data_IF_314418672930
#
_entry.id   IF_314418672930
#
_cell.length_a   1.000
_cell.length_b   1.000
_cell.length_c   1.000
_cell.angle_alpha   90.00
_cell.angle_beta   90.00
_cell.angle_gamma   90.00
#
_symmetry.space_group_name_H-M   'P 1'
#
loop_
_entity.id
_entity.type
_entity.pdbx_description
1 polymer ?
#
# COMPACT_ATOMS: atom_id res chain seq x y z
N UNK A 1 -65.71 50.20 19.66
CA UNK A 1 -64.61 50.32 19.67
C UNK A 1 -64.47 49.39 20.69
N UNK A 2 -64.26 48.03 19.91
CA UNK A 2 -64.25 46.92 21.00
C UNK A 2 -63.48 45.42 19.83
N UNK A 3 -63.48 45.47 18.83
CA UNK A 3 -62.95 44.37 17.80
C UNK A 3 -61.38 44.29 17.36
N UNK A 4 -60.76 45.43 17.74
CA UNK A 4 -59.18 45.74 17.35
C UNK A 4 -58.38 44.68 17.57
N UNK A 5 -58.36 44.73 19.29
CA UNK A 5 -57.52 44.04 20.34
C UNK A 5 -57.18 42.32 20.13
N UNK A 6 -58.23 42.18 19.58
CA UNK A 6 -58.59 40.36 19.46
C UNK A 6 -58.20 40.21 18.34
N UNK A 7 -58.01 40.69 17.09
CA UNK A 7 -57.34 40.75 15.59
C UNK A 7 -55.67 40.67 15.86
N UNK A 8 -55.40 41.69 16.52
CA UNK A 8 -53.73 41.70 16.26
C UNK A 8 -53.69 40.88 17.58
N UNK A 9 -53.76 40.08 18.22
CA UNK A 9 -53.43 39.27 19.01
C UNK A 9 -53.16 38.18 18.28
N UNK A 10 -54.41 37.37 17.55
CA UNK A 10 -54.67 36.42 16.65
C UNK A 10 -53.65 36.64 15.95
N UNK A 11 -53.12 38.06 15.36
CA UNK A 11 -51.69 37.85 13.93
C UNK A 11 -50.65 37.70 14.57
N UNK A 12 -50.34 38.34 15.87
CA UNK A 12 -49.43 38.60 16.69
C UNK A 12 -48.65 36.66 17.16
N UNK A 13 -49.88 36.01 17.71
CA UNK A 13 -49.79 34.40 17.58
C UNK A 13 -49.61 33.62 16.40
N UNK A 14 -50.06 33.91 15.83
CA UNK A 14 -49.43 33.35 14.19
C UNK A 14 -48.48 33.76 13.64
N UNK A 15 -47.91 34.85 13.70
CA UNK A 15 -46.23 35.30 13.33
C UNK A 15 -45.71 34.40 14.55
N UNK A 16 -46.27 34.04 15.66
CA UNK A 16 -44.90 33.80 16.15
C UNK A 16 -44.75 32.11 16.13
N UNK A 17 -46.55 31.12 15.69
CA UNK A 17 -46.44 29.89 15.63
C UNK A 17 -45.30 30.13 14.07
N UNK A 18 -45.71 31.23 13.23
CA UNK A 18 -44.45 30.56 11.67
C UNK A 18 -42.99 30.50 12.04
N UNK A 19 -42.48 31.83 13.26
CA UNK A 19 -41.88 32.33 13.01
C UNK A 19 -40.88 30.94 14.24
N UNK A 20 -41.75 30.28 15.02
CA UNK A 20 -41.06 29.17 15.61
C UNK A 20 -41.27 27.84 14.71
N UNK A 21 -42.64 27.81 13.53
CA UNK A 21 -42.03 26.59 12.55
C UNK A 21 -40.88 26.67 11.62
N UNK A 22 -40.34 28.11 11.32
CA UNK A 22 -39.50 28.46 10.90
C UNK A 22 -37.97 28.27 10.97
N UNK A 23 -37.79 28.53 12.67
CA UNK A 23 -36.85 28.19 13.25
C UNK A 23 -36.94 26.27 14.18
N UNK A 24 -37.81 26.32 14.27
CA UNK A 24 -38.18 24.44 14.01
C UNK A 24 -38.10 23.66 12.78
N UNK A 25 -38.30 24.45 11.37
CA UNK A 25 -37.89 23.55 10.76
C UNK A 25 -36.37 23.79 9.90
N UNK A 26 -35.57 24.71 10.64
CA UNK A 26 -34.15 24.49 11.05
C UNK A 26 -33.43 23.26 12.15
N UNK A 27 -34.58 22.35 11.98
CA UNK A 27 -33.96 21.27 12.48
C UNK A 27 -33.35 20.31 11.56
N UNK A 28 -32.00 20.29 11.60
CA UNK A 28 -31.02 19.62 11.43
C UNK A 28 -31.33 18.67 9.76
N UNK A 29 -30.83 20.51 8.83
CA UNK A 29 -30.20 19.72 7.88
C UNK A 29 -28.56 18.81 8.35
N UNK A 30 -28.79 17.60 8.71
CA UNK A 30 -27.87 16.52 8.93
C UNK A 30 -26.56 17.50 7.64
N UNK A 31 -26.08 18.28 7.45
CA UNK A 31 -24.86 18.46 6.29
C UNK A 31 -24.50 17.47 5.77
N UNK A 32 -24.74 16.63 4.38
CA UNK A 32 -24.07 15.63 4.06
C UNK A 32 -22.64 15.82 4.55
N UNK A 33 -22.21 15.10 5.01
CA UNK A 33 -21.18 15.38 6.14
C UNK A 33 -19.99 13.88 5.57
N UNK A 34 -19.18 14.65 4.69
CA UNK A 34 -17.64 13.28 4.72
C UNK A 34 -17.25 12.40 5.81
N UNK A 35 -17.43 11.28 5.62
CA UNK A 35 -16.70 10.58 7.13
C UNK A 35 -16.97 9.19 6.78
N UNK A 36 -16.31 8.51 8.17
CA UNK A 36 -16.23 7.24 8.39
C UNK A 36 -17.29 6.36 8.71
N UNK A 37 -17.87 5.55 8.56
CA UNK A 37 -18.60 4.83 9.60
C UNK A 37 -18.09 3.30 9.61
N UNK A 38 -17.91 2.78 10.77
CA UNK A 38 -17.47 1.97 11.16
C UNK A 38 -18.48 0.96 12.01
N UNK A 39 -18.73 -0.12 11.36
CA UNK A 39 -19.55 -1.39 11.82
C UNK A 39 -18.41 -2.46 11.95
N UNK A 40 -18.67 -2.80 14.05
CA UNK A 40 -18.26 -4.07 14.15
C UNK A 40 -19.37 -5.15 14.16
N UNK A 41 -19.04 -6.48 13.55
CA UNK A 41 -19.59 -7.79 13.50
C UNK A 41 -18.99 -8.32 14.38
N UNK A 42 -19.35 -9.88 14.51
CA UNK A 42 -19.07 -10.82 15.49
C UNK A 42 -17.89 -11.45 14.39
N UNK A 43 -17.58 -11.62 13.46
CA UNK A 43 -16.77 -11.89 12.91
C UNK A 43 -16.03 -11.03 12.51
N UNK A 44 -16.38 -9.34 11.65
CA UNK A 44 -15.54 -8.70 10.68
C UNK A 44 -15.73 -7.02 11.53
N UNK A 45 -14.99 -6.13 10.95
CA UNK A 45 -14.98 -4.53 10.92
C UNK A 45 -14.97 -4.30 9.41
N UNK A 46 -16.52 -3.33 9.37
CA UNK A 46 -16.55 -2.84 8.63
C UNK A 46 -16.34 -1.12 8.03
N UNK A 47 -15.36 -0.76 7.48
CA UNK A 47 -14.99 0.63 7.58
C UNK A 47 -15.91 0.94 5.88
N UNK A 48 -16.34 2.23 6.46
CA UNK A 48 -17.42 2.52 4.87
C UNK A 48 -16.71 4.66 4.93
N UNK A 49 -16.74 4.60 3.90
CA UNK A 49 -16.01 6.29 3.77
C UNK A 49 -17.31 6.78 2.75
N UNK A 50 -18.18 7.52 3.39
CA UNK A 50 -19.32 8.58 3.00
C UNK A 50 -18.06 10.17 2.41
N UNK A 51 -18.89 10.21 1.03
CA UNK A 51 -18.55 11.56 0.69
C UNK A 51 -19.83 12.13 0.77
N UNK A 52 -20.24 13.06 0.94
CA UNK A 52 -21.31 13.95 0.88
C UNK A 52 -22.68 13.19 0.96
N UNK A 53 -22.75 12.40 1.61
CA UNK A 53 -23.78 11.15 1.84
C UNK A 53 -23.83 10.08 1.23
N UNK A 54 -22.64 10.12 0.16
CA UNK A 54 -22.56 8.68 -1.01
C UNK A 54 -21.48 8.09 -0.61
N UNK A 55 -21.70 6.48 -0.04
CA UNK A 55 -20.63 5.55 -0.25
C UNK A 55 -19.83 5.92 -1.10
N UNK A 56 -18.72 6.04 -0.72
CA UNK A 56 -17.42 6.27 -2.13
C UNK A 56 -16.50 4.45 -2.22
N UNK A 57 -16.89 4.37 -0.71
CA UNK A 57 -16.49 2.57 -0.70
C UNK A 57 -16.43 2.15 0.83
N UNK A 58 -16.48 0.39 1.25
CA UNK A 58 -15.97 0.14 2.08
C UNK A 58 -15.40 -1.03 2.37
N UNK A 59 -14.62 -1.11 3.31
CA UNK A 59 -13.51 -2.10 3.41
C UNK A 59 -14.09 -3.10 4.44
N UNK A 60 -13.94 -4.17 3.98
CA UNK A 60 -14.52 -5.33 5.09
C UNK A 60 -13.06 -6.41 5.48
N UNK A 61 -13.06 -5.93 6.96
CA UNK A 61 -11.67 -6.99 7.51
C UNK A 61 -12.04 -8.13 8.49
N UNK A 62 -11.78 -9.36 8.29
CA UNK A 62 -11.60 -10.16 9.48
C UNK A 62 -11.51 -10.02 10.48
N UNK A 63 -11.50 -10.28 11.73
CA UNK A 63 -11.15 -10.07 12.94
C UNK A 63 -9.96 -10.86 13.17
N UNK A 64 -9.56 -11.75 12.36
CA UNK A 64 -7.87 -12.22 12.67
C UNK A 64 -7.04 -11.46 11.46
N UNK A 65 -7.39 -10.73 11.11
CA UNK A 65 -6.54 -9.56 10.54
C UNK A 65 -6.75 -9.63 8.90
N UNK A 66 -7.35 -10.67 8.32
CA UNK A 66 -7.31 -10.70 6.81
C UNK A 66 -8.37 -9.91 6.26
N UNK A 67 -7.99 -9.43 5.07
CA UNK A 67 -8.64 -8.69 3.92
C UNK A 67 -9.69 -9.30 3.71
N UNK A 68 -11.12 -9.07 3.71
CA UNK A 68 -12.24 -10.37 3.34
C UNK A 68 -12.45 -9.53 1.74
N UNK A 69 -12.86 -7.74 1.60
CA UNK A 69 -13.45 -7.46 0.49
C UNK A 69 -13.12 -5.80 0.71
N UNK A 70 -12.78 -5.39 -0.12
CA UNK A 70 -13.22 -3.75 -1.08
C UNK A 70 -14.14 -3.56 -1.50
N UNK A 71 -15.59 -3.03 -0.93
CA UNK A 71 -16.36 -2.47 -1.77
C UNK A 71 -16.17 -1.25 -2.62
N UNK A 72 -16.57 -1.21 -3.73
CA UNK A 72 -17.16 0.29 -4.35
C UNK A 72 -18.26 -0.03 -5.15
N UNK A 73 -19.01 0.94 -4.93
CA UNK A 73 -20.36 1.02 -5.06
C UNK A 73 -21.35 -0.08 -4.95
N UNK A 74 -20.59 -0.90 -3.85
CA UNK A 74 -21.42 -2.27 -3.61
C UNK A 74 -20.89 -3.47 -4.43
N UNK A 75 -20.43 -2.98 -5.26
CA UNK A 75 -20.03 -4.29 -6.28
C UNK A 75 -18.35 -4.69 -5.50
N UNK A 76 -17.76 -5.79 -5.01
CA UNK A 76 -16.31 -6.65 -4.67
C UNK A 76 -15.04 -6.28 -5.51
N UNK A 77 -14.98 -6.04 -4.82
CA UNK A 77 -13.16 -5.64 -5.91
C UNK A 77 -12.32 -6.50 -5.58
N UNK A 78 -12.24 -7.16 -4.30
CA UNK A 78 -11.24 -8.14 -3.88
C UNK A 78 -12.12 -9.45 -2.75
N UNK A 79 -11.56 -10.30 -2.58
CA UNK A 79 -12.56 -10.87 -2.02
C UNK A 79 -11.79 -12.17 -0.72
N UNK A 80 -10.48 -11.70 -0.94
CA UNK A 80 -9.67 -11.84 0.30
C UNK A 80 -8.09 -11.60 -0.59
N UNK A 81 -7.49 -11.19 1.43
CA UNK A 81 -6.46 -11.04 0.74
C UNK A 81 -5.41 -11.01 2.69
N UNK A 82 -4.47 -11.53 2.40
CA UNK A 82 -3.53 -11.53 3.78
C UNK A 82 -2.24 -12.67 3.59
N UNK A 83 -1.74 -12.27 4.93
CA UNK A 83 -0.58 -13.46 4.87
C UNK A 83 -0.82 -14.56 4.85
N UNK A 84 -0.25 -15.41 4.54
CA UNK A 84 -0.28 -17.22 4.55
C UNK A 84 1.14 -17.57 4.52
N UNK A 85 0.84 -19.34 5.37
CA UNK A 85 2.22 -19.92 5.68
C UNK A 85 1.52 -21.33 5.20
N UNK A 86 1.92 -22.28 4.33
CA UNK A 86 1.82 -23.56 3.94
C UNK A 86 2.96 -24.30 4.79
N UNK A 87 2.04 -24.93 5.69
CA UNK A 87 2.66 -26.27 6.20
C UNK A 87 2.58 -27.26 5.17
N UNK A 88 3.24 -28.46 5.03
CA UNK A 88 3.65 -29.15 4.19
C UNK A 88 1.59 -29.81 3.87
N UNK A 89 1.48 -29.97 2.48
CA UNK A 89 0.32 -30.40 1.31
C UNK A 89 -1.11 -30.84 2.18
N UNK A 90 -1.02 -30.53 3.52
CA UNK A 90 -2.53 -30.14 4.28
C UNK A 90 -3.33 -28.57 4.15
N UNK A 91 -3.45 -28.55 3.14
CA UNK A 91 -4.10 -27.14 2.97
C UNK A 91 -5.12 -26.50 4.07
N UNK A 92 -4.40 -25.91 4.73
CA UNK A 92 -5.36 -25.16 6.18
C UNK A 92 -4.99 -23.46 6.18
N UNK A 93 -5.74 -23.05 5.49
CA UNK A 93 -6.05 -22.05 5.73
C UNK A 93 -6.28 -20.78 6.47
N UNK A 94 -6.19 -21.50 7.90
CA UNK A 94 -6.84 -20.77 9.02
C UNK A 94 -6.38 -20.22 9.89
N UNK A 95 -6.26 -19.17 9.91
CA UNK A 95 -5.75 -18.46 11.50
C UNK A 95 -7.27 -17.82 11.89
N UNK A 96 -6.85 -18.64 13.37
CA UNK A 96 -7.76 -17.32 13.87
C UNK A 96 -7.69 -15.71 15.34
N UNK A 97 -8.34 -15.01 15.57
CA UNK A 97 -8.53 -14.20 16.52
C UNK A 97 -7.92 -14.62 17.97
N UNK A 98 -6.61 -13.61 18.22
CA UNK A 98 -6.14 -13.67 19.47
C UNK A 98 -6.36 -12.87 20.41
N UNK A 99 -7.11 -11.21 19.32
CA UNK A 99 -7.60 -10.38 20.95
C UNK A 99 -8.64 -9.53 20.30
N UNK A 100 -9.11 -8.68 20.53
CA UNK A 100 -10.26 -7.65 19.75
C UNK A 100 -9.28 -6.53 19.09
N UNK A 101 -9.98 -6.51 17.86
CA UNK A 101 -8.97 -4.92 17.15
C UNK A 101 -9.85 -3.63 17.82
N UNK A 102 -8.12 -3.16 17.56
CA UNK A 102 -8.38 -2.15 17.99
C UNK A 102 -8.47 -0.59 16.89
N UNK A 103 -9.65 -0.03 16.97
CA UNK A 103 -9.94 0.78 15.85
C UNK A 103 -9.75 2.19 16.38
N UNK A 104 -9.43 2.86 15.79
CA UNK A 104 -9.49 4.66 15.86
C UNK A 104 -9.29 5.19 14.60
N UNK A 105 -10.73 6.21 14.36
CA UNK A 105 -10.79 7.29 13.53
C UNK A 105 -10.41 8.17 14.01
N UNK A 106 -9.53 9.08 13.11
CA UNK A 106 -9.07 9.63 13.14
C UNK A 106 -9.33 11.27 12.34
N UNK A 107 -10.89 11.05 12.13
CA UNK A 107 -11.30 12.06 10.77
C UNK A 107 -11.07 11.48 9.63
N UNK A 108 -9.56 12.15 8.98
CA UNK A 108 -9.31 11.80 7.47
C UNK A 108 -8.65 10.55 7.30
N UNK A 109 -8.56 9.61 8.50
CA UNK A 109 -8.26 8.07 8.05
C UNK A 109 -8.93 7.51 9.08
N UNK A 110 -8.69 5.84 9.16
CA UNK A 110 -8.88 4.83 10.22
C UNK A 110 -7.96 3.98 10.30
N UNK A 111 -7.60 3.99 11.34
CA UNK A 111 -6.64 2.87 11.85
C UNK A 111 -7.26 1.97 12.74
N UNK A 112 -6.72 0.77 11.56
CA UNK A 112 -7.44 -0.82 12.62
C UNK A 112 -6.46 -1.10 12.78
N UNK A 113 -6.26 -2.30 14.24
CA UNK A 113 -5.03 -3.03 14.24
C UNK A 113 -5.92 -4.69 14.31
N UNK A 114 -5.40 -5.27 14.30
CA UNK A 114 -6.16 -7.26 13.88
C UNK A 114 -4.94 -7.68 14.77
N UNK A 115 -5.13 -8.80 15.24
CA UNK A 115 -4.09 -9.55 15.76
C UNK A 115 -4.60 -11.28 16.01
N UNK A 116 -4.03 -11.86 14.85
CA UNK A 116 -4.04 -13.18 14.71
C UNK A 116 -3.14 -14.53 14.70
N UNK A 117 -3.73 -15.69 14.82
CA UNK A 117 -2.36 -16.88 15.22
C UNK A 117 -3.05 -17.85 14.00
N UNK A 118 -2.17 -18.39 13.51
CA UNK A 118 -2.54 -19.36 12.58
C UNK A 118 -2.44 -20.82 13.48
N UNK A 119 -3.11 -21.63 13.34
CA UNK A 119 -4.24 -22.99 13.82
C UNK A 119 -2.85 -23.97 14.02
N UNK A 120 -1.82 -24.06 13.11
CA UNK A 120 -0.97 -25.04 12.54
C UNK A 120 0.71 -24.90 12.93
N UNK A 121 0.76 -23.59 13.26
CA UNK A 121 2.30 -23.24 13.70
C UNK A 121 1.67 -21.95 15.02
N UNK A 122 2.92 -22.15 15.66
CA UNK A 122 3.51 -21.12 16.78
C UNK A 122 3.87 -19.29 16.08
N UNK A 123 2.93 -18.99 15.15
CA UNK A 123 3.08 -18.36 14.26
C UNK A 123 2.08 -16.79 14.68
N UNK A 124 2.44 -16.13 14.52
CA UNK A 124 1.26 -14.57 15.29
C UNK A 124 1.28 -13.46 14.23
N UNK A 125 0.23 -13.15 14.19
CA UNK A 125 0.13 -12.39 13.05
C UNK A 125 -0.07 -10.74 13.81
N UNK A 126 0.31 -9.59 13.82
CA UNK A 126 -0.06 -8.62 13.89
C UNK A 126 -0.64 -7.45 12.22
N UNK A 127 -1.94 -6.93 12.12
CA UNK A 127 -2.12 -6.48 11.16
C UNK A 127 -2.31 -5.63 10.90
N UNK A 128 -1.84 -3.83 10.64
CA UNK A 128 -2.18 -2.47 10.77
C UNK A 128 -3.10 -2.10 9.61
N UNK A 129 -3.92 -1.83 9.20
CA UNK A 129 -4.45 -0.79 7.94
C UNK A 129 -4.60 0.51 8.59
N UNK A 130 -4.48 1.52 7.42
CA UNK A 130 -4.70 2.44 7.24
C UNK A 130 -5.37 2.77 6.46
N UNK A 131 -6.85 3.57 6.56
CA UNK A 131 -8.33 3.28 5.99
C UNK A 131 -7.95 4.81 5.34
N UNK A 132 -7.58 5.35 4.41
CA UNK A 132 -7.32 6.98 3.90
C UNK A 132 -8.78 7.13 3.36
N UNK A 133 -9.31 8.42 3.65
CA UNK A 133 -10.35 9.30 2.58
C UNK A 133 -10.32 9.44 1.59
N UNK A 134 -8.75 9.47 1.27
CA UNK A 134 -8.75 9.25 -0.53
C UNK A 134 -8.66 7.88 -1.36
N UNK A 135 -9.17 7.23 -0.50
CA UNK A 135 -8.98 5.78 -1.32
C UNK A 135 -7.86 5.15 -1.07
N UNK A 136 -6.62 5.26 0.05
CA UNK A 136 -5.74 4.55 -0.09
C UNK A 136 -5.69 4.02 0.85
N UNK A 137 -5.80 2.45 0.73
CA UNK A 137 -5.62 1.43 1.86
C UNK A 137 -4.27 1.15 2.27
N UNK A 138 -3.57 1.33 3.35
CA UNK A 138 -1.82 0.92 3.56
C UNK A 138 -2.24 -0.27 4.20
N UNK A 139 -1.74 -1.21 4.39
CA UNK A 139 -1.71 -2.88 5.10
C UNK A 139 -0.40 -3.03 5.34
N UNK A 140 -0.10 -2.58 6.91
CA UNK A 140 1.05 -3.46 7.11
C UNK A 140 1.08 -4.83 8.10
N UNK A 141 1.58 -5.62 7.55
CA UNK A 141 1.57 -7.19 8.17
C UNK A 141 3.21 -7.52 8.76
N UNK A 142 3.16 -7.93 9.65
CA UNK A 142 4.16 -8.70 10.47
C UNK A 142 3.67 -9.87 11.01
N UNK A 143 4.60 -11.16 11.05
CA UNK A 143 4.31 -12.04 11.46
C UNK A 143 5.44 -12.53 11.83
N UNK A 144 5.09 -13.17 13.13
CA UNK A 144 6.09 -13.60 14.13
C UNK A 144 6.30 -14.75 14.71
N UNK A 145 7.25 -15.97 14.66
CA UNK A 145 7.57 -17.15 15.34
C UNK A 145 7.65 -17.02 16.87
N UNK A 146 6.97 -18.03 17.58
CA UNK A 146 7.12 -18.44 18.80
C UNK A 146 7.43 -19.25 18.98
N UNK A 147 7.89 -20.27 18.32
CA UNK A 147 8.68 -21.37 18.27
C UNK A 147 9.47 -21.42 16.92
N UNK A 148 10.27 -22.36 16.83
CA UNK A 148 11.55 -23.14 16.09
C UNK A 148 10.67 -23.38 14.74
N UNK A 149 10.52 -23.12 13.71
CA UNK A 149 10.05 -23.52 12.42
C UNK A 149 10.51 -24.09 11.30
N UNK A 150 11.32 -25.54 11.53
CA UNK A 150 12.35 -25.80 10.38
C UNK A 150 11.54 -26.01 9.21
N UNK A 151 10.31 -26.08 8.60
CA UNK A 151 9.63 -26.36 7.40
C UNK A 151 8.64 -25.70 7.63
N UNK A 152 8.87 -24.51 7.05
CA UNK A 152 7.48 -23.28 6.69
C UNK A 152 8.01 -23.22 4.97
N UNK A 153 6.69 -23.26 4.06
CA UNK A 153 7.22 -23.71 3.16
C UNK A 153 6.26 -22.63 2.55
N UNK A 154 7.03 -21.16 2.27
CA UNK A 154 6.22 -20.13 1.34
C UNK A 154 5.62 -19.54 2.32
N UNK A 155 6.16 -18.48 2.94
CA UNK A 155 5.29 -17.29 3.52
C UNK A 155 5.21 -16.28 2.63
N UNK A 156 3.76 -16.43 1.97
CA UNK A 156 3.38 -15.38 1.16
C UNK A 156 2.02 -14.35 1.73
N UNK A 157 2.11 -13.19 0.89
CA UNK A 157 0.55 -12.38 0.95
C UNK A 157 0.24 -12.41 -0.82
N UNK A 158 -1.21 -12.53 -0.53
CA UNK A 158 -1.58 -12.58 -1.32
C UNK A 158 -2.99 -12.09 -1.39
N UNK A 159 -3.32 -11.67 -2.37
CA UNK A 159 -4.65 -11.02 -2.78
C UNK A 159 -5.46 -11.23 -4.18
N UNK A 160 -7.08 -11.92 -3.77
CA UNK A 160 -7.62 -11.94 -4.62
C UNK A 160 -8.41 -10.70 -5.62
N UNK A 161 -8.70 -10.85 -6.86
CA UNK A 161 -9.39 -9.81 -7.75
C UNK A 161 -10.29 -10.79 -8.43
N UNK A 162 -11.69 -10.68 -8.32
CA UNK A 162 -12.75 -11.30 -9.11
C UNK A 162 -13.03 -11.20 -10.36
N UNK A 163 -12.72 -12.17 -11.08
CA UNK A 163 -12.82 -11.86 -12.85
C UNK A 163 -14.45 -10.67 -13.37
N UNK A 164 -14.64 -11.19 -12.79
CA UNK A 164 -16.36 -10.87 -13.71
C UNK A 164 -16.96 -9.52 -13.15
N UNK A 165 -15.71 -8.88 -12.63
CA UNK A 165 -16.24 -7.53 -12.20
C UNK A 165 -15.37 -6.45 -13.24
N UNK A 166 -14.64 -7.32 -14.23
CA UNK A 166 -13.53 -6.47 -15.00
C UNK A 166 -14.46 -6.59 -16.43
N UNK A 167 -14.27 -5.61 -17.16
CA UNK A 167 -15.29 -5.67 -18.70
C UNK A 167 -13.86 -4.97 -19.80
N UNK A 168 -12.78 -4.77 -19.11
CA UNK A 168 -11.36 -4.66 -19.87
C UNK A 168 -11.02 -5.32 -19.19
N UNK A 169 -10.05 -6.39 -20.82
CA UNK A 169 -9.02 -7.84 -20.39
C UNK A 169 -8.01 -7.37 -20.00
N UNK A 170 -7.76 -6.27 -19.09
CA UNK A 170 -6.32 -6.15 -18.95
C UNK A 170 -5.87 -5.21 -17.62
N UNK A 171 -4.61 -5.77 -17.36
CA UNK A 171 -4.15 -5.08 -16.20
C UNK A 171 -2.66 -4.60 -16.23
N UNK A 172 -2.40 -3.69 -15.95
CA UNK A 172 -1.11 -2.99 -16.19
C UNK A 172 0.09 -3.11 -14.85
N UNK A 173 1.20 -3.39 -15.09
CA UNK A 173 2.53 -4.12 -13.70
C UNK A 173 3.57 -3.28 -14.63
N UNK A 174 3.94 -2.28 -13.32
CA UNK A 174 5.60 -1.91 -13.08
C UNK A 174 6.22 -2.69 -12.98
N UNK A 175 7.32 -3.13 -13.80
CA UNK A 175 8.46 -3.69 -13.76
C UNK A 175 9.69 -2.67 -13.54
N UNK A 176 10.42 -2.52 -12.77
CA UNK A 176 11.03 -1.16 -12.41
C UNK A 176 11.15 -0.01 -12.94
N UNK A 177 11.27 0.09 -14.54
CA UNK A 177 10.88 1.54 -15.12
C UNK A 177 9.94 1.39 -16.50
N UNK A 178 9.73 0.06 -16.36
CA UNK A 178 8.93 -0.37 -17.67
C UNK A 178 7.83 -0.87 -17.04
N UNK A 179 6.58 -0.51 -18.20
CA UNK A 179 5.24 -1.10 -17.93
C UNK A 179 5.10 -1.83 -18.87
N UNK A 180 4.51 -2.92 -18.16
CA UNK A 180 4.12 -4.23 -18.70
C UNK A 180 2.44 -4.16 -18.78
N UNK A 181 1.71 -4.24 -20.26
CA UNK A 181 0.20 -4.62 -20.80
C UNK A 181 0.12 -6.14 -20.51
N UNK A 182 -0.49 -6.26 -19.34
CA UNK A 182 -1.04 -8.19 -19.60
C UNK A 182 -2.70 -8.02 -19.89
N UNK A 183 -2.58 -9.07 -20.96
CA UNK A 183 -4.13 -9.33 -20.99
C UNK A 183 -5.05 -10.39 -20.00
N UNK A 184 -5.97 -9.65 -19.60
CA UNK A 184 -7.13 -10.57 -18.72
C UNK A 184 -7.92 -11.43 -19.66
N UNK A 185 -7.87 -12.56 -19.81
CA UNK A 185 -8.59 -13.55 -20.88
C UNK A 185 -10.21 -13.45 -20.33
N UNK A 186 -11.07 -12.44 -20.92
CA UNK A 186 -12.13 -12.86 -21.27
C UNK A 186 -13.00 -14.36 -21.19
N UNK A 187 -12.53 -15.86 -21.80
CA UNK A 187 -12.41 -17.19 -22.11
C UNK A 187 -11.26 -17.87 -22.27
N UNK A 188 -10.43 -17.87 -20.97
CA UNK A 188 -9.10 -18.62 -20.89
C UNK A 188 -8.24 -18.42 -21.87
N UNK A 189 -7.12 -17.86 -21.56
CA UNK A 189 -5.88 -18.13 -22.21
C UNK A 189 -5.09 -18.02 -20.73
N UNK A 190 -4.45 -19.65 -20.68
CA UNK A 190 -3.68 -19.80 -19.47
C UNK A 190 -2.28 -19.39 -19.64
N UNK A 191 -1.81 -19.02 -18.69
CA UNK A 191 -0.28 -18.85 -18.35
C UNK A 191 0.15 -17.54 -18.33
N UNK A 192 -0.46 -16.35 -18.25
CA UNK A 192 0.13 -14.89 -18.04
C UNK A 192 0.58 -15.09 -16.44
N UNK A 193 1.84 -14.94 -16.21
CA UNK A 193 2.51 -14.93 -15.04
C UNK A 193 3.50 -14.19 -15.54
N UNK A 194 3.35 -12.69 -15.04
CA UNK A 194 4.38 -11.88 -14.66
C UNK A 194 4.98 -12.32 -13.30
N UNK A 195 5.73 -12.97 -13.02
CA UNK A 195 7.12 -12.57 -12.03
C UNK A 195 7.87 -11.62 -11.96
N UNK A 196 7.90 -11.14 -10.95
CA UNK A 196 8.92 -10.47 -11.13
C UNK A 196 10.10 -10.58 -9.55
N UNK A 197 11.38 -10.02 -9.25
CA UNK A 197 12.00 -10.17 -8.42
C UNK A 197 12.29 -9.02 -7.64
N UNK A 198 11.56 -7.84 -8.60
CA UNK A 198 11.39 -6.52 -7.72
C UNK A 198 11.03 -6.66 -6.44
N UNK A 199 11.42 -6.03 -5.46
CA UNK A 199 10.91 -5.75 -3.62
C UNK A 199 9.25 -4.61 -4.52
N UNK A 200 9.66 -3.78 -5.51
CA UNK A 200 8.48 -2.50 -5.75
C UNK A 200 8.00 -2.58 -7.00
N UNK A 201 6.52 -3.23 -6.97
CA UNK A 201 5.76 -3.26 -8.53
C UNK A 201 4.37 -2.84 -7.90
N UNK A 202 3.88 -2.62 -8.97
CA UNK A 202 2.22 -2.17 -8.78
C UNK A 202 1.60 -2.66 -9.80
N UNK A 203 0.09 -3.07 -9.45
CA UNK A 203 -0.49 -4.05 -10.49
C UNK A 203 -1.69 -2.98 -10.44
N UNK A 204 -2.17 -2.52 -11.64
CA UNK A 204 -3.37 -1.85 -11.72
C UNK A 204 -4.48 -2.50 -12.46
N UNK A 205 -6.06 -3.00 -11.19
CA UNK A 205 -6.15 -3.56 -12.15
C UNK A 205 -8.54 -2.26 -12.66
N UNK A 206 -7.63 -1.27 -13.23
CA UNK A 206 -8.89 -0.10 -13.53
C UNK A 206 -9.01 -0.18 -14.74
N UNK A 207 -10.86 0.29 -14.90
CA UNK A 207 -11.63 0.27 -15.94
C UNK A 207 -11.57 1.97 -16.14
N UNK A 208 -12.02 1.90 -17.00
CA UNK A 208 -12.46 3.41 -17.63
C UNK A 208 -12.89 4.04 -16.70
N UNK A 209 -13.70 3.83 -15.78
CA UNK A 209 -14.59 4.89 -14.73
C UNK A 209 -13.87 4.93 -13.05
N UNK A 210 -13.70 3.75 -12.60
CA UNK A 210 -12.91 3.10 -11.29
C UNK A 210 -11.90 2.09 -11.50
N UNK A 211 -11.44 1.76 -10.28
CA UNK A 211 -10.21 1.06 -10.25
C UNK A 211 -9.48 0.62 -9.04
N UNK A 212 -8.76 -0.60 -8.60
CA UNK A 212 -7.93 -0.75 -7.88
C UNK A 212 -6.46 -0.82 -8.11
N UNK A 213 -5.56 -0.34 -7.37
CA UNK A 213 -4.46 -0.33 -7.48
C UNK A 213 -3.38 -1.69 -6.79
N UNK A 214 -2.98 -2.55 -7.26
CA UNK A 214 -2.03 -3.14 -5.87
C UNK A 214 -0.83 -2.58 -5.47
N UNK A 215 -0.27 -2.44 -4.55
CA UNK A 215 1.24 -1.60 -4.85
C UNK A 215 2.04 -2.26 -3.66
N UNK A 216 2.97 -3.10 -4.02
CA UNK A 216 3.94 -3.45 -2.98
C UNK A 216 5.25 -2.62 -2.66
N UNK A 217 4.81 -2.29 -1.38
CA UNK A 217 5.41 -1.18 -0.62
C UNK A 217 6.80 -1.27 -0.15
N UNK A 218 6.64 -2.37 1.02
CA UNK A 218 8.46 -2.96 1.21
C UNK A 218 8.16 -4.36 1.70
N UNK A 219 8.34 -5.15 0.91
CA UNK A 219 8.84 -6.77 1.60
C UNK A 219 9.96 -6.59 2.16
N UNK A 220 10.29 -7.25 3.15
CA UNK A 220 10.91 -7.25 4.42
C UNK A 220 12.45 -7.28 3.61
N UNK A 221 13.74 -7.23 4.50
CA UNK A 221 14.98 -7.09 4.24
C UNK A 221 15.59 -8.53 3.82
N UNK A 222 15.22 -9.26 3.15
CA UNK A 222 15.52 -11.22 2.98
C UNK A 222 15.06 -11.15 1.53
N UNK A 223 16.76 -11.79 1.24
CA UNK A 223 16.97 -11.88 -0.07
C UNK A 223 15.89 -12.29 -1.64
N UNK A 224 14.92 -12.95 -1.28
CA UNK A 224 14.01 -13.34 -2.31
C UNK A 224 12.92 -13.11 -2.17
N UNK A 225 12.46 -12.26 -2.77
CA UNK A 225 11.17 -12.12 -3.29
C UNK A 225 10.78 -12.62 -4.68
N UNK A 226 10.03 -13.51 -4.50
CA UNK A 226 8.96 -13.60 -6.32
C UNK A 226 7.57 -12.89 -5.86
N UNK A 227 7.09 -12.05 -6.57
CA UNK A 227 5.84 -11.41 -6.71
C UNK A 227 5.27 -11.75 -8.06
N UNK A 228 4.00 -11.81 -8.47
CA UNK A 228 3.14 -12.02 -9.83
C UNK A 228 1.74 -11.67 -9.53
N UNK A 229 1.33 -11.45 -10.41
CA UNK A 229 0.14 -11.66 -11.16
C UNK A 229 -0.43 -12.74 -11.91
N UNK A 230 -1.47 -13.61 -11.26
CA UNK A 230 -1.68 -14.89 -11.93
C UNK A 230 -3.16 -15.23 -11.88
N UNK A 231 -3.78 -15.58 -13.04
CA UNK A 231 -4.53 -16.52 -13.42
C UNK A 231 -4.66 -17.79 -12.56
N UNK A 232 -5.87 -17.93 -11.23
CA UNK A 232 -6.02 -18.47 -10.09
C UNK A 232 -6.92 -19.96 -10.87
N UNK A 233 -7.64 -19.66 -11.75
CA UNK A 233 -8.64 -20.52 -12.52
C UNK A 233 -8.13 -21.52 -13.08
N UNK A 234 -6.90 -21.71 -13.19
CA UNK A 234 -5.91 -22.82 -13.34
C UNK A 234 -5.43 -24.03 -12.14
N UNK A 235 -5.73 -22.91 -10.96
CA UNK A 235 -5.33 -23.76 -9.75
C UNK A 235 -6.65 -24.45 -9.10
N UNK A 236 -7.69 -24.41 -9.57
CA UNK A 236 -8.94 -25.07 -9.22
C UNK A 236 -9.76 -23.76 -8.21
N UNK A 237 -9.73 -22.37 -8.38
CA UNK A 237 -10.32 -21.22 -7.77
C UNK A 237 -11.14 -20.73 -8.82
N UNK A 238 -12.25 -20.68 -8.52
CA UNK A 238 -13.34 -20.23 -9.38
C UNK A 238 -13.43 -18.23 -9.92
N UNK A 239 -12.87 -18.08 -10.92
CA UNK A 239 -12.90 -16.87 -11.25
C UNK A 239 -12.27 -15.91 -10.88
N UNK A 240 -10.92 -15.71 -10.41
CA UNK A 240 -10.30 -14.62 -9.84
C UNK A 240 -8.45 -14.59 -10.90
N UNK A 241 -7.89 -13.52 -10.33
CA UNK A 241 -6.64 -13.27 -10.21
C UNK A 241 -6.26 -12.92 -9.48
N UNK A 242 -5.02 -13.39 -8.97
CA UNK A 242 -4.12 -13.40 -7.59
C UNK A 242 -2.90 -12.53 -7.84
N UNK A 243 -3.09 -11.32 -6.60
CA UNK A 243 -1.72 -10.85 -7.22
C UNK A 243 -1.20 -11.75 -5.46
N UNK A 244 0.36 -11.79 -5.79
CA UNK A 244 1.19 -12.75 -4.72
C UNK A 244 2.57 -12.31 -4.25
N UNK A 245 2.75 -11.99 -3.29
CA UNK A 245 4.31 -11.66 -2.76
C UNK A 245 4.57 -12.92 -2.14
N UNK A 246 5.54 -13.92 -2.35
CA UNK A 246 6.15 -14.69 -1.53
C UNK A 246 7.95 -13.87 -1.23
N UNK A 247 7.83 -14.61 0.34
CA UNK A 247 9.17 -14.02 0.78
C UNK A 247 10.19 -15.17 0.58
N UNK A 248 9.77 -16.08 -0.27
CA UNK A 248 10.83 -17.00 -0.46
C UNK A 248 10.73 -17.49 -1.93
N UNK A 249 11.01 -17.16 -3.26
CA UNK A 249 10.95 -18.22 -4.25
C UNK A 249 10.93 -19.68 -4.25
N UNK A 250 9.75 -20.78 -4.27
CA UNK A 250 9.85 -22.07 -4.38
C UNK A 250 10.89 -22.78 -3.54
N UNK A 251 10.61 -23.00 -2.04
CA UNK A 251 12.09 -23.49 -0.90
C UNK A 251 11.83 -23.68 0.16
N UNK A 252 11.85 -24.95 0.70
CA UNK A 252 11.69 -24.33 2.49
C UNK A 252 12.13 -23.67 2.89
N UNK A 253 11.97 -22.92 3.91
CA UNK A 253 12.26 -21.92 4.58
C UNK A 253 12.04 -22.52 5.92
N UNK A 254 13.00 -21.71 6.81
CA UNK A 254 12.70 -22.33 8.66
C UNK A 254 12.72 -20.30 8.92
N UNK A 255 11.63 -20.40 10.20
CA UNK A 255 12.18 -18.89 11.17
C UNK A 255 11.96 -20.17 12.47
N UNK A 256 13.26 -19.05 13.32
CA UNK A 256 13.86 -19.57 14.37
C UNK A 256 13.14 -18.63 15.48
N UNK A 257 12.28 -19.10 16.34
CA UNK A 257 11.91 -18.43 17.93
C UNK A 257 12.54 -17.10 17.51
N UNK A 258 11.41 -15.73 17.50
CA UNK A 258 11.60 -14.60 17.81
C UNK A 258 11.82 -13.98 15.82
N UNK A 259 12.18 -14.59 15.04
CA UNK A 259 12.25 -14.48 13.77
C UNK A 259 10.40 -13.18 13.21
N UNK A 260 11.05 -12.31 12.49
CA UNK A 260 10.00 -11.49 12.20
C UNK A 260 10.04 -11.31 10.55
N UNK A 261 8.86 -11.51 10.01
CA UNK A 261 8.58 -11.77 8.89
C UNK A 261 7.58 -10.13 8.41
N UNK A 262 7.95 -9.10 7.77
CA UNK A 262 7.28 -7.66 7.14
C UNK A 262 6.84 -7.41 6.08
N UNK A 263 5.14 -7.75 5.90
CA UNK A 263 5.40 -6.85 4.30
C UNK A 263 4.34 -5.91 4.91
N UNK A 264 4.49 -4.96 3.42
CA UNK A 264 4.19 -3.82 3.29
C UNK A 264 3.13 -3.57 2.19
N UNK A 265 1.73 -3.36 1.79
CA UNK A 265 1.32 -3.08 0.78
C UNK A 265 0.46 -1.86 0.90
N UNK A 266 -0.39 -1.37 -0.36
CA UNK A 266 -0.89 -0.57 -0.25
C UNK A 266 -2.31 -0.59 -1.59
N UNK A 267 -3.25 -0.78 -1.17
CA UNK A 267 -4.34 -0.85 -2.38
C UNK A 267 -4.91 0.71 -2.23
N UNK A 268 -4.91 1.17 -3.37
CA UNK A 268 -5.52 2.18 -3.80
C UNK A 268 -6.91 2.31 -4.63
N UNK A 269 -7.97 2.61 -4.20
CA UNK A 269 -9.29 3.41 -4.75
C UNK A 269 -8.93 4.04 -5.87
N UNK A 270 -9.22 4.40 -7.34
CA UNK A 270 -9.25 5.37 -7.59
C UNK A 270 -10.67 5.64 -9.14
N UNK A 271 -10.42 6.73 -9.63
CA UNK A 271 -11.08 6.75 -10.88
C UNK A 271 -10.12 6.51 -11.57
N UNK A 272 -11.20 6.52 -13.10
CA UNK A 272 -10.20 6.19 -14.33
C UNK A 272 -9.45 5.53 -14.22
N UNK A 273 -8.62 5.13 -15.32
CA UNK A 273 -7.01 4.34 -15.59
C UNK A 273 -5.83 4.66 -15.43
N UNK A 274 -4.95 3.75 -15.37
CA UNK A 274 -4.09 4.16 -14.91
C UNK A 274 -3.46 5.43 -15.11
N UNK A 275 -3.45 5.75 -16.71
CA UNK A 275 -3.09 7.01 -16.86
C UNK A 275 -3.35 8.41 -16.16
N UNK A 276 -4.67 7.96 -15.59
CA UNK A 276 -4.86 9.56 -14.89
C UNK A 276 -4.30 9.54 -13.40
N UNK A 277 -3.96 8.21 -13.15
CA UNK A 277 -3.56 8.04 -11.31
C UNK A 277 -1.65 7.66 -11.51
N UNK A 278 -1.47 7.61 -12.78
CA UNK A 278 0.12 7.84 -12.28
C UNK A 278 1.06 8.18 -12.05
N UNK A 279 0.63 9.51 -11.29
CA UNK A 279 1.47 10.74 -10.79
C UNK A 279 1.58 10.31 -9.50
N UNK A 280 0.69 10.17 -8.76
CA UNK A 280 -0.14 9.57 -7.46
C UNK A 280 0.39 8.42 -7.33
N UNK A 281 0.20 7.05 -7.66
CA UNK A 281 1.08 6.03 -7.71
C UNK A 281 2.55 5.64 -7.91
N UNK A 282 3.32 6.91 -8.82
CA UNK A 282 4.57 7.71 -8.59
C UNK A 282 5.25 7.67 -7.16
N UNK A 283 4.32 8.72 -6.75
CA UNK A 283 3.88 9.31 -5.21
C UNK A 283 4.67 8.29 -4.25
N UNK A 284 3.59 7.45 -4.18
CA UNK A 284 2.96 6.04 -3.19
C UNK A 284 4.75 4.72 -3.46
N UNK A 285 4.76 5.15 -4.03
CA UNK A 285 5.93 4.00 -5.16
C UNK A 285 7.34 5.21 -4.52
N UNK A 286 7.47 5.82 -4.76
CA UNK A 286 8.80 7.14 -4.17
C UNK A 286 8.88 7.08 -3.30
N UNK A 287 7.95 7.29 -2.34
CA UNK A 287 7.73 7.44 -0.63
C UNK A 287 7.84 5.82 0.06
N UNK A 288 7.89 5.01 -0.99
CA UNK A 288 7.90 3.42 -0.51
C UNK A 288 9.00 3.35 -0.95
N UNK A 289 9.74 3.66 -2.09
CA UNK A 289 11.38 3.51 -2.26
C UNK A 289 12.50 3.82 -1.60
N UNK A 290 11.79 5.17 -0.93
CA UNK A 290 12.70 5.85 -0.21
C UNK A 290 12.53 5.26 1.22
N UNK A 291 11.97 4.94 1.57
CA UNK A 291 11.41 4.26 2.79
C UNK A 291 12.54 2.71 3.17
N UNK A 292 12.31 2.19 2.44
CA UNK A 292 13.16 0.81 1.94
C UNK A 292 14.57 1.29 1.61
N UNK A 293 15.37 2.25 1.02
CA UNK A 293 16.33 2.50 1.28
C UNK A 293 17.06 3.31 2.26
N UNK A 294 16.13 3.92 3.01
CA UNK A 294 16.86 4.46 4.44
C UNK A 294 16.41 3.34 5.74
N UNK A 295 15.91 2.15 5.38
CA UNK A 295 16.02 0.72 6.47
C UNK A 295 16.97 0.18 5.64
N UNK A 296 17.39 0.32 4.76
CA UNK A 296 18.56 -0.27 4.77
C UNK A 296 19.71 -0.14 4.66
N UNK A 297 19.96 1.51 5.02
CA UNK A 297 21.36 2.23 5.21
C UNK A 297 21.39 2.38 6.73
N UNK A 298 19.93 2.12 7.36
CA UNK A 298 20.12 2.34 9.16
C UNK A 298 20.19 0.66 9.76
N UNK A 299 20.24 -0.26 9.15
CA UNK A 299 20.78 -1.49 9.64
C UNK A 299 22.11 -1.46 9.06
N UNK A 300 22.58 -0.89 7.89
CA UNK A 300 23.84 -1.23 7.34
C UNK A 300 25.18 -0.42 8.30
N UNK A 301 24.71 0.73 8.24
CA UNK A 301 25.96 1.50 8.70
C UNK A 301 25.36 1.44 10.67
N UNK A 302 26.74 2.63 10.98
CA UNK A 302 26.63 2.37 12.53
C UNK A 302 26.27 4.01 12.96
N UNK A 303 25.29 3.60 13.99
CA UNK A 303 24.48 4.84 14.55
C UNK A 303 25.67 6.38 14.38
N UNK A 304 26.69 6.25 14.50
CA UNK A 304 27.54 7.61 14.66
C UNK A 304 28.25 7.76 13.50
N UNK A 305 27.77 7.05 12.07
CA UNK A 305 28.30 7.76 11.27
C UNK A 305 27.33 8.82 10.15
N UNK A 306 27.77 9.64 9.22
CA UNK A 306 27.08 10.63 8.98
C UNK A 306 26.20 9.85 8.13
N UNK A 307 26.20 8.74 7.57
CA UNK A 307 25.22 8.18 6.49
C UNK A 307 24.43 7.67 7.00
N UNK A 308 24.47 7.14 8.36
CA UNK A 308 23.30 6.68 9.68
C UNK A 308 22.19 8.08 9.83
N UNK A 309 23.14 9.25 10.55
CA UNK A 309 22.27 10.24 10.54
C UNK A 309 21.22 10.62 9.56
N UNK A 310 21.76 10.74 8.13
CA UNK A 310 21.16 11.50 7.26
C UNK A 310 19.77 10.02 6.73
N UNK A 311 19.91 8.93 6.96
CA UNK A 311 19.01 8.03 6.67
C UNK A 311 17.99 8.04 7.74
N UNK A 312 18.42 8.26 9.11
CA UNK A 312 17.79 8.66 9.58
C UNK A 312 16.64 9.83 10.02
N UNK A 313 17.67 11.02 9.33
CA UNK A 313 16.62 12.08 8.99
C UNK A 313 15.34 11.96 8.10
N UNK A 314 16.46 11.43 7.08
CA UNK A 314 14.92 11.24 5.31
C UNK A 314 14.30 10.06 5.74
N UNK A 315 14.54 9.15 6.60
CA UNK A 315 13.03 8.25 7.37
C UNK A 315 11.77 9.19 7.87
N UNK A 316 12.64 10.25 9.35
CA UNK A 316 11.73 11.01 9.33
C UNK A 316 10.44 11.90 8.43
N UNK A 317 11.60 12.61 7.09
CA UNK A 317 10.95 13.19 6.38
C UNK A 317 9.89 12.42 5.35
N UNK A 318 10.34 10.94 4.98
CA UNK A 318 9.37 9.68 3.97
C UNK A 318 8.43 9.26 5.18
N UNK A 319 8.07 9.51 6.42
CA UNK A 319 7.14 8.82 7.54
C UNK A 319 6.63 10.26 7.32
N UNK A 320 6.83 11.45 7.25
CA UNK A 320 6.16 12.64 7.12
C UNK A 320 5.15 12.70 6.09
N UNK A 321 5.62 12.24 4.66
CA UNK A 321 5.25 12.25 3.80
C UNK A 321 4.23 11.33 3.49
N UNK A 322 4.61 10.23 4.06
CA UNK A 322 3.63 8.56 4.08
C UNK A 322 2.21 9.48 4.88
N UNK A 323 2.34 10.07 5.88
CA UNK A 323 1.20 10.65 6.50
C UNK A 323 0.74 11.66 5.86
N UNK A 324 1.09 12.38 5.55
CA UNK A 324 0.80 13.54 4.38
C UNK A 324 -0.06 12.93 3.05
N UNK A 325 0.35 11.71 2.07
CA UNK A 325 -0.52 11.11 1.54
C UNK A 325 -2.07 10.58 2.42
N UNK A 326 -1.74 9.87 3.49
CA UNK A 326 -2.97 9.57 4.36
C UNK A 326 -3.44 10.29 4.50
N UNK A 327 -3.69 11.70 4.56
CA UNK A 327 -4.63 12.88 5.42
C UNK A 327 -5.07 13.53 4.04
N UNK A 328 -4.36 13.37 2.36
CA UNK A 328 -4.84 13.74 1.06
C UNK A 328 -3.81 14.98 0.99
N UNK A 329 -3.13 15.10 1.59
CA UNK A 329 -2.01 16.32 1.11
C UNK A 329 -0.92 16.35 0.48
N UNK A 330 -1.43 15.69 -0.90
CA UNK A 330 -0.89 15.15 -1.98
C UNK A 330 0.86 16.01 -1.94
N UNK A 331 0.47 17.52 -2.48
CA UNK A 331 1.51 18.32 -2.65
C UNK A 331 2.58 18.47 -1.47
N UNK A 332 2.19 18.52 -0.58
CA UNK A 332 3.15 18.48 1.07
C UNK A 332 3.68 17.42 1.02
N UNK A 333 3.10 15.87 0.53
CA UNK A 333 3.50 14.38 0.17
C UNK A 333 5.19 14.52 -0.73
N UNK A 334 4.55 15.63 -2.39
CA UNK A 334 5.73 15.10 -2.62
C UNK A 334 6.80 16.16 -2.68
N UNK A 335 6.69 17.24 -1.47
CA UNK A 335 7.75 17.92 -1.31
C UNK A 335 8.74 17.33 -0.32
N UNK A 336 7.55 16.33 0.42
CA UNK A 336 8.21 15.73 1.28
C UNK A 336 9.39 14.38 0.66
N UNK A 337 9.24 13.79 -0.32
CA UNK A 337 9.88 12.65 -1.31
C UNK A 337 10.88 13.31 -1.96
N UNK A 338 10.53 14.81 -2.83
CA UNK A 338 12.02 15.27 -3.24
C UNK A 338 12.85 15.87 -1.88
N UNK A 339 12.74 16.35 -0.93
CA UNK A 339 13.54 16.64 0.40
C UNK A 339 14.24 15.43 0.57
N UNK A 340 13.44 13.98 1.41
CA UNK A 340 13.84 12.99 1.45
C UNK A 340 14.97 12.11 0.23
N UNK A 341 14.52 12.27 -0.97
CA UNK A 341 15.27 12.04 -1.95
C UNK A 341 16.91 12.61 -2.16
N UNK A 342 16.67 14.00 -2.10
CA UNK A 342 18.07 15.20 -1.59
C UNK A 342 18.95 14.28 -0.45
N UNK A 343 18.62 14.11 0.37
CA UNK A 343 18.90 13.51 1.32
C UNK A 343 19.86 12.20 1.40
N UNK A 344 18.81 10.92 1.05
CA UNK A 344 19.18 10.10 0.45
C UNK A 344 20.60 9.93 -0.26
N UNK A 345 20.61 11.15 -1.31
CA UNK A 345 21.39 11.23 -2.35
C UNK A 345 23.18 11.55 -1.67
N UNK A 346 23.31 12.30 -0.48
CA UNK A 346 24.14 12.64 0.58
C UNK A 346 24.80 11.58 1.16
N UNK A 347 23.00 10.69 1.91
CA UNK A 347 23.22 9.59 2.30
C UNK A 347 24.27 8.34 1.20
N UNK A 348 23.85 8.60 0.19
CA UNK A 348 24.77 7.59 -0.53
C UNK A 348 26.20 7.98 -0.81
N UNK A 349 26.48 9.48 -0.93
CA UNK A 349 27.48 9.85 -0.97
C UNK A 349 28.09 9.98 0.05
N UNK A 350 27.95 10.39 1.19
CA UNK A 350 28.87 9.76 2.33
C UNK A 350 29.52 8.32 3.02
N UNK A 351 28.31 7.49 2.37
CA UNK A 351 28.15 5.92 2.62
C UNK A 351 29.38 5.39 1.72
N UNK A 352 29.54 6.19 0.67
CA UNK A 352 30.84 6.06 -0.51
C UNK A 352 29.78 4.85 -2.08
N UNK A 353 29.16 5.08 -1.70
CA UNK A 353 28.27 4.58 -2.52
C UNK A 353 27.40 5.09 -4.10
N UNK A 354 27.80 6.28 -4.16
CA UNK A 354 27.80 7.45 -4.91
C UNK A 354 29.22 7.80 -5.20
N UNK A 355 29.66 7.23 -6.35
CA UNK A 355 31.24 7.29 -7.02
C UNK A 355 30.64 9.40 -7.41
N UNK A 356 31.54 10.15 -6.95
CA UNK A 356 30.99 10.99 -7.60
C UNK A 356 31.96 11.09 -9.09
N UNK A 357 31.06 11.32 -10.29
CA UNK A 357 31.47 11.83 -11.39
C UNK A 357 32.97 12.23 -11.53
N UNK A 358 33.34 12.96 -10.49
CA UNK A 358 34.72 13.37 -10.79
C UNK A 358 36.23 12.27 -10.27
N UNK A 359 35.64 10.96 -9.84
CA UNK A 359 36.71 10.04 -9.72
C UNK A 359 36.48 9.25 -11.20
N UNK A 360 35.22 9.25 -12.14
CA UNK A 360 35.42 8.38 -12.62
C UNK A 360 36.27 9.29 -13.95
N UNK A 361 35.83 10.62 -14.35
CA UNK A 361 36.70 11.33 -15.31
C UNK A 361 38.08 11.40 -14.60
N UNK A 362 38.25 11.37 -13.63
CA UNK A 362 39.82 11.52 -13.40
C UNK A 362 40.24 9.77 -13.52
N UNK A 363 40.01 8.72 -13.71
CA UNK A 363 40.32 7.75 -14.13
C UNK A 363 40.72 7.16 -15.06
N UNK A 364 38.90 7.74 -15.95
CA UNK A 364 39.29 7.64 -17.47
C UNK A 364 40.42 8.71 -17.90
N UNK A 365 41.02 9.92 -17.50
CA UNK A 365 41.74 10.87 -17.68
C UNK A 365 43.15 10.19 -17.52
N UNK A 366 43.32 10.02 -16.61
CA UNK A 366 44.77 8.91 -16.29
C UNK A 366 45.04 8.07 -17.04
N UNK A 367 44.20 7.24 -17.33
CA UNK A 367 44.10 5.72 -18.35
C UNK A 367 43.90 6.20 -19.69
N UNK A 368 43.93 7.55 -20.28
CA UNK A 368 43.82 7.98 -21.56
C UNK A 368 45.37 8.47 -21.82
N UNK A 369 45.87 9.09 -20.58
CA UNK A 369 47.39 10.00 -20.79
C UNK A 369 48.28 8.61 -20.63
N UNK A 370 48.29 7.67 -20.27
CA UNK A 370 48.96 6.37 -19.96
C UNK A 370 48.88 5.67 -20.88
N UNK A 371 47.62 5.52 -21.77
CA UNK A 371 47.62 4.93 -23.33
C UNK A 371 48.44 5.82 -24.25
N UNK A 372 48.04 6.76 -23.92
CA UNK A 372 48.86 7.80 -25.30
C UNK A 372 50.55 7.67 -24.95
N UNK A 373 50.83 8.03 -23.07
CA UNK A 373 52.18 7.64 -23.18
C UNK A 373 52.85 6.32 -24.38
N UNK A 374 52.26 5.05 -23.81
CA UNK A 374 52.52 4.05 -24.47
C UNK A 374 52.77 4.43 -26.17
N UNK A 375 51.44 4.77 -26.86
CA UNK A 375 51.65 4.49 -28.13
C UNK A 375 52.82 5.38 -28.34
N UNK A 376 52.88 6.86 -28.19
CA UNK A 376 54.50 7.73 -28.00
C UNK A 376 55.30 6.46 -27.80
N UNK A 377 55.85 6.29 -26.85
CA UNK A 377 57.19 5.26 -26.19
C UNK A 377 56.88 4.33 -27.47
N UNK A 378 56.10 3.57 -28.28
CA UNK A 378 56.20 2.63 -29.76
C UNK A 378 56.50 3.35 -30.88
N UNK A 379 55.72 4.41 -31.07
CA UNK A 379 55.70 5.05 -31.80
C UNK A 379 57.70 5.73 -31.87
N UNK A 380 58.02 6.03 -30.76
CA UNK A 380 59.68 6.56 -31.21
C UNK A 380 60.86 4.83 -31.42
N UNK A 381 60.21 4.05 -30.84
CA UNK A 381 61.17 2.90 -31.11
C UNK A 381 60.39 2.22 -32.47
N UNK A 382 59.87 2.72 -33.17
CA UNK A 382 60.16 3.07 -34.81
C UNK A 382 60.63 3.29 -35.49
N UNK A 383 61.45 4.56 -35.26
CA UNK A 383 62.07 5.40 -35.65
C UNK A 383 63.72 5.19 -35.23
#
# INVERSE_FOLDING_TARGET
MRGGVSRIRFALMLYIILVFLQVGFSRVNSQFQSGFEIVERTNEVEVAYFEMGIEKFRVVINKNGGLSQVLISQVPYTSVAGCYVWNSWEQTWNSYRRAPPIIENKGDYVEARFYGKYTNAEIYIDTNYTISKTGLILISNAIEARADLPDIRNTLWMIYFPVDIFQDEKAYVKLEKRMVEISLPRETASGDFVATNDILYWVDFSKGTEGITFINMAPGSDIWYSAGVRDERQWGYHNVYGVRITHKPEGQGSMSIGDKRFSKVALYIHSGGYQSNEEFLNLVSGLASAQVECEKALKKYRQDTEAWILASQAMEIVNSGLNKLIIGDEEGAKTALENANSIIQKMKTAGGEAMPNLIIITLTTVVIVIIGLIFLRKRIRKK
#
